data_IF_298842743105
#
_entry.id   IF_298842743105
#
_cell.length_a   1.000
_cell.length_b   1.000
_cell.length_c   1.000
_cell.angle_alpha   90.00
_cell.angle_beta   90.00
_cell.angle_gamma   90.00
#
_symmetry.space_group_name_H-M   'P 1'
#
loop_
_entity.id
_entity.type
_entity.pdbx_description
1 polymer ?
#
# COMPACT_ATOMS: atom_id res chain seq x y z
N UNK A 1 0.03 0.44 26.76
CA UNK A 1 0.54 -0.29 25.00
C UNK A 1 1.01 1.30 24.16
N UNK A 2 2.01 1.98 23.64
CA UNK A 2 1.66 2.59 22.64
C UNK A 2 1.76 2.15 20.57
N UNK A 3 0.89 2.10 19.73
CA UNK A 3 0.96 1.19 18.63
C UNK A 3 1.08 2.73 17.84
N UNK A 4 2.49 3.06 17.01
CA UNK A 4 2.89 3.59 16.03
C UNK A 4 3.33 3.24 15.39
N UNK A 5 2.80 1.87 14.49
CA UNK A 5 3.23 1.26 13.34
C UNK A 5 1.56 1.32 12.52
N UNK A 6 1.18 1.44 11.97
CA UNK A 6 -0.08 1.71 11.42
C UNK A 6 0.25 1.26 10.25
N UNK A 7 1.45 1.73 9.44
CA UNK A 7 1.84 1.38 8.01
C UNK A 7 1.73 -0.36 8.22
N UNK A 8 2.22 -1.23 8.95
CA UNK A 8 2.31 -2.29 8.69
C UNK A 8 1.41 -2.98 8.54
N UNK A 9 0.18 -2.57 9.69
CA UNK A 9 -1.48 -2.71 10.09
C UNK A 9 -2.07 -2.18 10.85
N UNK A 10 -3.25 -2.11 10.73
CA UNK A 10 -4.13 -1.10 11.73
C UNK A 10 -5.03 -2.11 12.56
N UNK A 11 -5.43 -1.66 13.75
CA UNK A 11 -6.15 -2.87 14.27
C UNK A 11 -7.68 -2.36 13.70
N UNK A 12 -8.30 -3.21 13.18
CA UNK A 12 -9.68 -3.13 13.23
C UNK A 12 -10.59 -2.51 13.70
N UNK A 13 -11.25 -1.80 12.72
CA UNK A 13 -12.42 -0.78 13.69
C UNK A 13 -13.36 -1.58 13.99
N UNK A 14 -14.19 -1.29 15.33
CA UNK A 14 -15.11 -2.21 15.62
C UNK A 14 -16.54 -2.28 15.27
N UNK A 15 -16.62 -0.73 14.41
CA UNK A 15 -17.96 -0.88 13.92
C UNK A 15 -18.16 -1.60 12.74
N UNK A 16 -16.76 -1.50 12.09
CA UNK A 16 -16.20 -2.76 10.97
C UNK A 16 -16.63 -4.18 11.58
N UNK A 17 -15.81 -4.39 12.39
CA UNK A 17 -16.38 -6.12 13.14
C UNK A 17 -17.75 -6.55 13.81
N UNK A 18 -18.39 -5.15 14.12
CA UNK A 18 -20.10 -5.73 14.12
C UNK A 18 -20.62 -5.67 12.81
N UNK A 19 -20.28 -4.83 11.95
CA UNK A 19 -20.92 -5.14 10.75
C UNK A 19 -20.89 -6.40 10.23
N UNK A 20 -19.40 -7.30 10.45
CA UNK A 20 -19.22 -8.34 9.72
C UNK A 20 -19.70 -9.11 10.19
N UNK A 21 -20.07 -9.49 11.58
CA UNK A 21 -20.68 -10.03 12.41
C UNK A 21 -22.32 -10.46 11.80
N UNK A 22 -23.10 -9.43 11.73
CA UNK A 22 -24.26 -8.91 11.21
C UNK A 22 -24.82 -9.83 9.54
N UNK A 23 -23.19 -8.80 9.03
CA UNK A 23 -23.81 -9.75 7.48
C UNK A 23 -23.20 -11.29 7.08
N UNK A 24 -22.64 -11.87 7.94
CA UNK A 24 -22.17 -13.29 7.89
C UNK A 24 -23.21 -14.16 8.11
N UNK A 25 -23.96 -13.96 9.32
CA UNK A 25 -25.66 -14.27 9.35
C UNK A 25 -26.20 -14.30 7.87
N UNK A 26 -26.14 -12.84 7.85
CA UNK A 26 -27.34 -12.37 6.59
C UNK A 26 -27.39 -12.86 5.17
N UNK A 27 -25.88 -13.02 4.79
CA UNK A 27 -25.32 -13.43 3.77
C UNK A 27 -24.58 -14.76 3.58
N UNK A 28 -24.39 -15.91 4.25
CA UNK A 28 -24.08 -17.09 4.52
C UNK A 28 -23.90 -17.97 3.30
N UNK A 29 -24.87 -17.55 2.73
CA UNK A 29 -25.11 -18.55 1.22
C UNK A 29 -23.97 -18.04 0.11
N UNK A 30 -23.96 -19.21 -0.63
CA UNK A 30 -22.74 -19.13 -1.65
C UNK A 30 -23.35 -18.48 -2.75
N UNK A 31 -23.08 -17.37 -3.13
CA UNK A 31 -23.14 -16.49 -4.18
C UNK A 31 -23.47 -17.02 -5.50
N UNK A 32 -22.96 -17.71 -5.92
CA UNK A 32 -22.96 -18.90 -7.31
C UNK A 32 -24.55 -19.83 -7.30
N UNK A 33 -24.81 -19.71 -5.65
CA UNK A 33 -26.23 -20.25 -6.08
C UNK A 33 -26.89 -19.65 -6.56
N UNK A 34 -28.03 -20.71 -7.32
CA UNK A 34 -29.27 -20.27 -8.32
C UNK A 34 -30.39 -19.69 -7.10
N UNK A 35 -30.53 -20.24 -6.00
CA UNK A 35 -31.75 -19.91 -5.29
C UNK A 35 -31.62 -18.29 -4.45
N UNK A 36 -32.57 -18.36 -4.21
CA UNK A 36 -33.20 -16.90 -3.44
C UNK A 36 -31.85 -16.39 -2.67
N UNK A 37 -31.58 -17.41 -1.82
CA UNK A 37 -29.84 -16.61 -0.72
C UNK A 37 -28.82 -16.64 -1.18
N UNK A 38 -28.33 -17.31 -2.35
CA UNK A 38 -27.80 -16.90 -3.23
C UNK A 38 -27.51 -15.83 -4.34
N UNK A 39 -28.81 -15.64 -4.76
CA UNK A 39 -29.26 -14.56 -5.17
C UNK A 39 -29.05 -13.11 -4.85
N UNK A 40 -28.96 -13.03 -3.47
CA UNK A 40 -29.23 -11.60 -2.10
C UNK A 40 -27.85 -11.88 -2.14
N UNK A 41 -26.57 -12.66 -1.93
CA UNK A 41 -25.27 -12.39 -1.36
C UNK A 41 -24.90 -11.97 -2.96
N UNK A 42 -24.90 -12.73 -3.76
CA UNK A 42 -25.05 -11.92 -5.24
C UNK A 42 -24.88 -10.21 -5.49
N UNK A 43 -26.10 -9.99 -5.28
CA UNK A 43 -26.69 -8.84 -5.43
C UNK A 43 -26.06 -8.02 -4.22
N UNK A 44 -25.87 -8.22 -3.16
CA UNK A 44 -24.65 -7.41 -1.93
C UNK A 44 -23.24 -7.65 -2.58
N UNK A 45 -22.69 -8.28 -3.02
CA UNK A 45 -21.36 -8.26 -3.61
C UNK A 45 -21.48 -7.12 -4.46
N UNK A 46 -22.57 -7.25 -5.73
CA UNK A 46 -22.22 -6.31 -7.00
C UNK A 46 -22.25 -5.15 -6.31
N UNK A 47 -23.61 -4.87 -4.88
CA UNK A 47 -23.37 -3.76 -4.70
C UNK A 47 -22.20 -2.95 -3.87
N UNK A 48 -21.69 -3.15 -3.11
CA UNK A 48 -20.44 -3.25 -2.68
C UNK A 48 -19.46 -2.97 -3.37
N UNK A 49 -19.20 -3.80 -4.79
CA UNK A 49 -18.31 -3.11 -5.35
C UNK A 49 -18.50 -2.11 -5.78
N UNK A 50 -19.98 -1.51 -6.65
CA UNK A 50 -20.25 -0.58 -7.27
C UNK A 50 -19.83 0.67 -5.76
N UNK A 51 -20.38 0.63 -4.65
CA UNK A 51 -20.00 1.46 -3.22
C UNK A 51 -18.50 1.56 -3.87
N UNK A 52 -17.90 0.86 -3.52
CA UNK A 52 -16.33 0.82 -3.91
C UNK A 52 -15.65 1.58 -4.60
N UNK A 53 -15.87 1.55 -5.85
CA UNK A 53 -15.70 2.20 -7.09
C UNK A 53 -16.18 3.61 -7.10
N UNK A 54 -17.40 3.90 -6.56
CA UNK A 54 -18.14 5.46 -6.74
C UNK A 54 -17.17 5.89 -4.99
N UNK A 55 -16.77 5.74 -4.09
CA UNK A 55 -15.94 5.82 -3.20
C UNK A 55 -14.54 6.55 -3.80
N UNK A 56 -14.31 5.56 -4.48
CA UNK A 56 -12.56 5.84 -5.08
C UNK A 56 -12.45 6.46 -5.91
N UNK A 57 -13.94 6.89 -6.79
CA UNK A 57 -13.61 8.01 -8.11
C UNK A 57 -13.45 6.72 -8.93
N UNK A 58 -13.46 5.95 -8.95
CA UNK A 58 -13.53 4.89 -10.46
C UNK A 58 -15.01 4.84 -11.07
N UNK A 59 -15.16 5.19 -12.49
CA UNK A 59 -16.40 5.14 -13.63
C UNK A 59 -15.78 4.16 -14.11
N UNK A 60 -15.35 3.30 -14.88
CA UNK A 60 -15.01 2.82 -16.29
C UNK A 60 -14.11 1.68 -15.56
N UNK A 61 -13.83 0.92 -14.63
CA UNK A 61 -13.46 -0.01 -14.17
C UNK A 61 -14.35 -1.08 -13.34
N UNK A 62 -13.71 -2.48 -13.15
CA UNK A 62 -14.14 -3.44 -12.20
C UNK A 62 -13.39 -3.98 -10.80
N UNK A 63 -13.67 -4.54 -10.08
CA UNK A 63 -13.17 -4.96 -8.87
C UNK A 63 -13.14 -6.38 -8.65
N UNK A 64 -11.81 -7.10 -8.43
CA UNK A 64 -11.56 -8.09 -8.31
C UNK A 64 -10.83 -8.42 -6.95
N UNK A 65 -11.99 -9.03 -5.83
CA UNK A 65 -11.37 -9.32 -4.45
C UNK A 65 -10.54 -10.46 -4.64
N UNK A 66 -9.25 -10.10 -3.43
CA UNK A 66 -8.41 -10.60 -3.43
C UNK A 66 -8.14 -10.82 -1.95
N UNK A 67 -6.95 -11.87 -1.42
CA UNK A 67 -6.79 -12.06 0.33
C UNK A 67 -6.58 -10.66 0.81
N UNK A 68 -5.69 -10.08 -0.54
CA UNK A 68 -4.51 -9.07 0.22
C UNK A 68 -4.17 -8.31 -0.64
N UNK A 69 -3.07 -7.37 -1.12
CA UNK A 69 -2.84 -6.10 -1.93
C UNK A 69 -1.48 -7.36 -2.51
N UNK A 70 -0.89 -8.69 -1.90
CA UNK A 70 0.01 -9.24 -2.25
C UNK A 70 -0.54 -10.21 -2.90
N UNK A 71 -1.77 -10.63 -2.77
CA UNK A 71 -2.27 -11.37 -3.98
C UNK A 71 -2.66 -10.79 -5.06
N UNK A 72 -3.50 -9.27 -5.04
CA UNK A 72 -3.97 -8.51 -6.11
C UNK A 72 -2.21 -7.93 -6.61
N UNK A 73 -1.28 -7.60 -6.56
CA UNK A 73 -0.05 -7.40 -7.14
C UNK A 73 0.67 -8.48 -7.91
N UNK A 74 0.42 -9.66 -7.58
CA UNK A 74 0.86 -10.66 -8.41
C UNK A 74 -0.13 -10.97 -9.50
N UNK A 75 -1.40 -10.66 -9.28
CA UNK A 75 -2.60 -10.85 -9.99
C UNK A 75 -1.95 -10.11 -11.36
N UNK A 76 -2.28 -8.71 -10.88
CA UNK A 76 -1.66 -7.65 -11.73
C UNK A 76 -0.34 -7.37 -12.69
N UNK A 77 0.71 -7.95 -11.90
CA UNK A 77 2.05 -8.32 -12.75
C UNK A 77 2.19 -9.37 -13.90
N UNK A 78 1.45 -10.63 -12.94
CA UNK A 78 1.65 -11.64 -13.72
C UNK A 78 0.43 -12.12 -14.48
N UNK A 79 -0.68 -11.45 -14.45
CA UNK A 79 -1.76 -11.64 -15.20
C UNK A 79 -1.29 -10.96 -16.40
N UNK A 80 -0.87 -9.39 -16.67
CA UNK A 80 -0.74 -8.55 -17.47
C UNK A 80 0.37 -8.79 -18.49
N UNK A 81 1.71 -9.57 -17.74
CA UNK A 81 2.09 -10.51 -17.96
C UNK A 81 2.20 -11.45 -19.34
N UNK A 82 1.50 -12.58 -18.77
CA UNK A 82 1.08 -13.51 -19.87
C UNK A 82 -0.39 -12.67 -20.77
N UNK A 83 -1.07 -12.19 -20.17
CA UNK A 83 -1.81 -11.13 -21.25
C UNK A 83 -1.31 -10.38 -22.55
N UNK A 84 -0.26 -10.02 -22.59
CA UNK A 84 0.55 -9.43 -23.32
C UNK A 84 1.98 -10.11 -23.70
N UNK A 85 2.09 -11.68 -23.79
CA UNK A 85 2.92 -12.47 -23.99
C UNK A 85 2.82 -12.59 -25.59
N UNK A 86 3.80 -12.39 -25.99
CA UNK A 86 4.30 -12.38 -27.66
C UNK A 86 4.03 -11.18 -28.10
N UNK A 87 3.40 -9.89 -27.58
CA UNK A 87 3.42 -8.70 -28.47
C UNK A 87 4.63 -7.62 -27.69
N UNK A 88 4.25 -7.70 -25.99
CA UNK A 88 5.38 -6.79 -25.19
C UNK A 88 5.95 -7.87 -23.77
N UNK A 89 7.15 -7.34 -23.74
CA UNK A 89 8.31 -7.59 -22.63
C UNK A 89 8.42 -7.28 -21.90
N UNK A 90 8.57 -6.27 -21.59
CA UNK A 90 9.27 -5.23 -20.85
C UNK A 90 8.43 -4.43 -19.54
N UNK A 91 8.89 -4.38 -18.73
CA UNK A 91 8.23 -4.22 -17.28
C UNK A 91 9.10 -2.87 -16.28
N UNK A 92 8.57 -1.53 -16.48
CA UNK A 92 9.08 -0.46 -15.76
C UNK A 92 8.85 -0.68 -14.33
N UNK A 93 9.93 -0.23 -13.31
CA UNK A 93 9.44 -0.45 -11.68
C UNK A 93 10.26 0.81 -10.70
N UNK A 94 10.48 0.76 -9.79
CA UNK A 94 11.23 1.54 -8.68
C UNK A 94 12.16 0.99 -7.87
N UNK A 95 13.04 1.30 -7.76
CA UNK A 95 13.94 0.44 -6.17
C UNK A 95 12.83 0.66 -5.44
N UNK A 96 11.96 1.43 -4.91
CA UNK A 96 11.57 1.86 -3.82
C UNK A 96 10.17 0.91 -3.60
N UNK A 97 9.75 -0.14 -4.80
CA UNK A 97 8.79 -0.79 -4.26
C UNK A 97 8.44 -1.74 -2.85
N UNK A 98 7.51 -2.08 -2.69
CA UNK A 98 7.13 -3.57 -1.69
C UNK A 98 7.19 -4.59 -2.27
N UNK A 99 8.06 -5.45 -1.83
CA UNK A 99 8.47 -7.53 -2.19
C UNK A 99 7.34 -8.03 -2.79
N UNK A 100 5.81 -7.19 -2.43
CA UNK A 100 5.33 -8.35 -3.31
C UNK A 100 4.60 -7.54 -4.77
N UNK A 101 5.47 -6.45 -5.15
CA UNK A 101 5.89 -5.72 -6.71
C UNK A 101 7.01 -6.54 -7.20
N UNK A 102 8.49 -6.24 -6.65
CA UNK A 102 9.28 -6.60 -6.76
C UNK A 102 9.92 -8.08 -6.75
N UNK A 103 9.17 -9.09 -5.88
CA UNK A 103 9.04 -10.46 -6.39
C UNK A 103 8.85 -11.00 -7.35
N UNK A 104 7.47 -10.84 -7.24
CA UNK A 104 6.24 -11.09 -8.62
C UNK A 104 7.37 -11.02 -10.16
N UNK A 105 7.86 -9.68 -10.48
CA UNK A 105 8.91 -9.06 -11.61
C UNK A 105 10.19 -9.93 -11.16
N UNK A 106 10.70 -10.30 -10.66
CA UNK A 106 12.29 -10.85 -9.96
C UNK A 106 12.26 -12.45 -11.30
N UNK A 107 10.63 -12.93 -10.68
CA UNK A 107 10.00 -14.44 -10.81
C UNK A 107 9.49 -14.57 -12.26
N UNK A 108 9.26 -13.34 -12.92
CA UNK A 108 8.96 -13.24 -14.41
C UNK A 108 10.31 -13.06 -15.17
N UNK A 109 11.39 -12.37 -14.51
CA UNK A 109 12.71 -11.71 -15.24
C UNK A 109 13.35 -13.60 -15.72
N UNK A 110 13.21 -14.01 -14.19
CA UNK A 110 13.44 -15.90 -14.53
C UNK A 110 13.58 -16.45 -15.45
N UNK A 111 12.04 -15.74 -16.07
CA UNK A 111 11.49 -16.45 -17.32
C UNK A 111 11.11 -15.44 -18.90
N UNK A 112 12.02 -14.72 -18.91
CA UNK A 112 12.47 -13.79 -19.61
C UNK A 112 11.99 -12.39 -20.05
N UNK A 113 10.93 -12.11 -18.61
CA UNK A 113 10.91 -10.69 -18.68
C UNK A 113 12.02 -9.62 -18.70
N UNK A 114 12.03 -8.62 -19.32
CA UNK A 114 12.80 -7.66 -19.61
C UNK A 114 12.26 -6.85 -18.30
N UNK A 115 13.82 -5.93 -17.16
CA UNK A 115 13.24 -5.22 -16.46
C UNK A 115 13.94 -3.91 -16.35
N UNK A 116 13.21 -2.84 -16.34
CA UNK A 116 14.28 -1.69 -16.29
C UNK A 116 13.67 -0.49 -14.92
N UNK A 117 14.47 -0.47 -14.12
CA UNK A 117 14.43 0.69 -13.02
C UNK A 117 14.47 2.27 -13.69
N UNK A 118 13.57 2.62 -13.29
CA UNK A 118 13.79 3.88 -13.36
C UNK A 118 14.32 4.63 -12.03
N UNK A 119 14.74 5.61 -12.22
CA UNK A 119 15.92 6.69 -11.54
C UNK A 119 14.52 7.36 -10.43
N UNK A 120 14.87 7.72 -9.62
CA UNK A 120 13.89 8.75 -8.30
C UNK A 120 15.35 9.85 -8.21
N UNK A 121 14.35 10.98 -8.04
CA UNK A 121 15.17 12.96 -7.96
C UNK A 121 15.79 12.48 -6.25
N UNK A 122 15.86 13.47 -6.73
CA UNK A 122 16.33 14.37 -5.20
C UNK A 122 15.54 14.31 -3.67
N UNK A 123 14.04 14.33 -4.21
CA UNK A 123 13.00 14.23 -3.87
C UNK A 123 12.39 12.87 -3.22
N UNK A 124 13.02 11.86 -3.56
CA UNK A 124 12.62 10.53 -4.06
C UNK A 124 11.23 9.79 -4.69
N UNK A 125 11.11 11.19 -5.89
CA UNK A 125 10.41 10.81 -6.75
C UNK A 125 10.31 10.53 -7.86
N UNK A 126 10.12 9.78 -8.95
CA UNK A 126 10.10 8.96 -10.46
C UNK A 126 10.68 10.39 -10.78
N UNK A 127 11.78 10.09 -11.58
CA UNK A 127 12.73 10.64 -12.25
C UNK A 127 11.57 10.93 -13.69
N UNK A 128 10.53 11.72 -14.04
CA UNK A 128 9.94 11.68 -15.50
C UNK A 128 10.58 11.80 -16.82
N UNK A 129 11.56 12.45 -16.89
CA UNK A 129 12.32 12.75 -17.79
C UNK A 129 13.11 10.92 -18.07
N UNK A 130 13.77 10.54 -17.22
CA UNK A 130 14.33 9.17 -17.00
C UNK A 130 12.81 7.83 -17.67
N UNK A 131 11.78 7.89 -17.04
CA UNK A 131 11.07 7.70 -17.34
C UNK A 131 10.58 7.02 -18.85
N UNK A 132 10.43 8.55 -19.61
CA UNK A 132 10.60 8.88 -20.96
C UNK A 132 11.41 8.02 -21.55
N UNK A 133 12.52 8.66 -21.19
CA UNK A 133 14.10 7.60 -21.74
C UNK A 133 13.19 6.03 -21.93
N UNK A 134 13.52 5.52 -20.74
CA UNK A 134 13.26 4.03 -20.67
C UNK A 134 11.54 3.38 -21.89
N UNK A 135 11.08 4.56 -21.96
CA UNK A 135 9.83 3.90 -22.53
C UNK A 135 10.23 3.78 -24.23
N UNK A 136 9.42 2.52 -24.72
CA UNK A 136 9.64 1.96 -25.97
C UNK A 136 8.53 0.75 -26.32
N UNK A 137 8.50 0.72 -27.35
CA UNK A 137 7.26 -0.42 -28.28
C UNK A 137 7.18 -1.65 -27.02
N UNK A 138 8.67 -2.22 -26.47
CA UNK A 138 8.34 -3.73 -25.53
C UNK A 138 8.11 -3.33 -24.53
N UNK A 139 7.48 -2.35 -23.74
CA UNK A 139 7.04 -1.42 -22.51
C UNK A 139 5.28 -1.99 -22.19
N UNK A 140 5.32 -2.99 -21.74
CA UNK A 140 4.37 -3.48 -21.50
C UNK A 140 3.42 -3.24 -20.04
N UNK A 141 4.11 -2.84 -19.00
CA UNK A 141 3.87 -2.65 -18.11
C UNK A 141 4.30 -1.58 -17.49
N UNK A 142 3.95 -0.22 -16.19
CA UNK A 142 4.77 0.54 -15.27
C UNK A 142 4.01 0.14 -14.29
N UNK A 143 4.71 -0.15 -13.64
CA UNK A 143 4.60 -0.92 -12.05
C UNK A 143 5.56 -0.22 -11.01
N UNK A 144 4.49 0.99 -10.29
CA UNK A 144 4.93 2.37 -9.42
C UNK A 144 3.72 2.00 -8.41
N UNK A 145 4.03 2.63 -6.98
CA UNK A 145 3.02 2.50 -5.79
C UNK A 145 3.32 4.04 -5.76
N UNK A 146 1.70 4.20 -5.35
CA UNK A 146 1.60 5.81 -5.36
C UNK A 146 1.75 6.30 -4.03
N UNK A 147 2.67 5.94 -2.68
CA UNK A 147 3.24 6.03 -2.09
C UNK A 147 4.17 5.24 -1.25
N UNK A 148 5.26 5.53 -1.39
CA UNK A 148 6.49 4.66 -0.42
C UNK A 148 6.17 4.42 1.24
N UNK A 149 6.46 2.99 1.51
CA UNK A 149 5.75 2.73 2.69
C UNK A 149 6.49 2.79 3.59
N UNK A 150 7.77 3.25 3.53
CA UNK A 150 9.16 3.22 4.96
C UNK A 150 9.09 5.05 4.49
N UNK A 151 9.39 5.40 3.60
CA UNK A 151 9.33 6.98 3.88
C UNK A 151 8.33 7.99 3.76
N UNK A 152 7.18 7.28 3.10
CA UNK A 152 6.12 7.93 3.09
C UNK A 152 5.59 8.91 1.59
N UNK A 153 7.10 9.01 0.91
CA UNK A 153 6.92 9.99 -0.30
C UNK A 153 6.43 9.75 -1.19
N UNK A 154 4.87 10.26 -2.18
CA UNK A 154 4.31 10.36 -3.22
C UNK A 154 4.73 10.51 -4.53
N UNK A 155 4.27 9.75 -5.43
CA UNK A 155 4.50 9.59 -6.60
C UNK A 155 4.06 10.58 -7.29
N UNK A 156 4.06 11.29 -8.66
CA UNK A 156 3.34 11.88 -9.61
C UNK A 156 2.73 10.89 -10.43
N UNK A 157 1.57 10.35 -9.71
CA UNK A 157 0.96 9.21 -10.96
C UNK A 157 -0.06 9.73 -12.05
N UNK A 158 -0.23 10.65 -11.88
CA UNK A 158 -0.91 11.29 -13.17
C UNK A 158 0.09 11.87 -14.48
N UNK A 159 0.98 12.07 -14.18
CA UNK A 159 2.17 12.23 -14.74
C UNK A 159 2.78 11.17 -15.80
N UNK A 160 3.17 10.03 -14.71
CA UNK A 160 3.74 8.33 -14.52
C UNK A 160 2.07 8.01 -15.50
N UNK A 161 1.24 7.56 -15.31
CA UNK A 161 -0.15 7.43 -15.92
C UNK A 161 0.06 8.00 -17.77
N UNK A 162 0.48 9.30 -18.07
CA UNK A 162 0.42 9.93 -18.72
C UNK A 162 1.39 9.09 -19.99
N UNK A 163 2.67 9.50 -19.57
CA UNK A 163 4.19 9.04 -20.15
C UNK A 163 3.78 7.64 -20.57
N UNK A 164 3.27 6.79 -19.74
CA UNK A 164 3.01 5.04 -19.76
C UNK A 164 2.14 4.47 -20.67
N UNK A 165 0.70 5.74 -20.63
CA UNK A 165 -0.17 5.59 -21.66
C UNK A 165 0.35 5.78 -23.20
N UNK A 166 0.71 7.31 -23.07
CA UNK A 166 0.93 7.87 -24.60
C UNK A 166 2.24 6.87 -25.48
N UNK A 167 3.12 6.01 -24.66
CA UNK A 167 3.49 4.77 -25.22
C UNK A 167 2.58 3.18 -25.55
N UNK A 168 1.57 3.09 -25.35
CA UNK A 168 1.24 2.05 -25.23
C UNK A 168 1.08 1.02 -23.89
N UNK A 169 1.51 1.77 -23.37
CA UNK A 169 1.93 0.45 -21.50
C UNK A 169 1.22 0.31 -20.52
N UNK A 170 0.64 -0.29 -20.27
CA UNK A 170 -0.36 -0.60 -18.65
C UNK A 170 0.45 0.58 -17.66
N UNK A 171 -0.44 1.18 -16.80
CA UNK A 171 -0.22 1.32 -15.55
C UNK A 171 -0.42 1.09 -14.51
N UNK A 172 0.32 0.17 -13.76
CA UNK A 172 -0.18 -0.35 -12.28
C UNK A 172 0.19 0.60 -11.19
N UNK A 173 -0.78 0.64 -10.16
CA UNK A 173 -0.60 1.30 -9.09
C UNK A 173 -1.11 0.71 -7.78
N UNK A 174 0.42 0.55 -7.06
CA UNK A 174 0.37 -0.14 -5.67
C UNK A 174 -0.66 1.00 -4.56
N UNK A 175 -1.97 1.20 -4.21
CA UNK A 175 -2.26 2.29 -3.52
C UNK A 175 -2.53 1.81 -2.24
N UNK A 176 -1.72 1.12 -1.80
CA UNK A 176 -1.79 0.28 -0.31
C UNK A 176 -1.96 1.04 0.92
N UNK A 177 -0.85 2.28 0.31
CA UNK A 177 -0.50 3.24 1.57
C UNK A 177 -0.98 4.63 1.51
N UNK A 178 -1.66 4.89 0.34
CA UNK A 178 -3.05 6.40 0.04
C UNK A 178 -4.10 6.04 0.44
N UNK A 179 -4.98 4.54 -0.45
CA UNK A 179 -6.34 4.53 0.11
C UNK A 179 -6.80 4.56 1.95
N UNK A 180 -7.80 5.51 1.75
CA UNK A 180 -8.48 5.09 3.20
C UNK A 180 -7.08 6.29 4.18
N UNK A 181 -6.38 7.20 3.45
CA UNK A 181 -5.26 8.49 4.34
C UNK A 181 -5.43 9.39 3.40
N UNK A 182 -4.94 9.36 2.31
CA UNK A 182 -5.60 10.45 1.15
C UNK A 182 -6.06 10.55 0.11
N UNK A 183 -6.86 11.60 -0.62
CA UNK A 183 -7.44 11.52 -1.65
C UNK A 183 -6.49 11.85 -2.99
N UNK A 184 -6.33 10.71 -3.78
CA UNK A 184 -5.23 10.67 -4.65
C UNK A 184 -6.08 9.94 -6.32
N UNK A 185 -5.86 10.22 -7.64
CA UNK A 185 -6.71 10.46 -8.95
C UNK A 185 -6.19 8.81 -9.15
N UNK A 186 -6.55 7.85 -8.28
CA UNK A 186 -6.13 6.77 -8.58
C UNK A 186 -7.10 6.51 -10.22
N UNK A 187 -7.94 6.82 -10.51
CA UNK A 187 -8.77 6.24 -11.82
C UNK A 187 -8.02 6.82 -13.30
N UNK A 188 -6.69 7.01 -13.00
CA UNK A 188 -5.65 7.54 -14.34
C UNK A 188 -5.17 5.91 -14.53
N UNK A 189 -4.83 5.06 -13.10
CA UNK A 189 -4.19 3.72 -13.53
C UNK A 189 -5.03 2.78 -13.87
N UNK A 190 -4.85 1.52 -14.52
CA UNK A 190 -5.21 0.37 -15.37
C UNK A 190 -5.20 -0.46 -14.58
N UNK A 191 -4.56 -0.61 -13.62
CA UNK A 191 -4.33 -1.28 -12.43
C UNK A 191 -3.84 -1.08 -10.83
N UNK A 192 -5.03 -0.90 -9.88
CA UNK A 192 -4.79 -0.60 -8.86
C UNK A 192 -5.01 -1.81 -7.42
N UNK A 193 -4.03 -1.31 -6.51
CA UNK A 193 -4.26 -2.44 -5.63
C UNK A 193 -4.56 -2.24 -3.80
N UNK A 194 -5.08 -2.87 -3.71
CA UNK A 194 -4.89 -2.36 -1.93
C UNK A 194 -5.22 -3.89 -1.16
N UNK A 195 -5.10 -3.35 0.40
CA UNK A 195 -5.35 -4.20 1.52
C UNK A 195 -6.05 -3.56 2.69
N UNK A 196 -7.30 -3.98 2.94
CA UNK A 196 -8.37 -3.55 3.65
C UNK A 196 -7.83 -3.17 5.81
N UNK A 197 -6.55 -4.19 5.75
CA UNK A 197 -6.09 -3.83 7.00
C UNK A 197 -4.61 -2.93 7.05
N UNK A 198 -5.23 -1.84 5.91
CA UNK A 198 -4.03 -1.08 6.40
C UNK A 198 -5.38 0.02 6.36
N UNK A 199 -6.67 0.22 6.22
CA UNK A 199 -6.95 1.43 6.53
C UNK A 199 -8.18 0.93 7.51
N UNK A 200 -7.86 -0.09 9.07
CA UNK A 200 -9.04 -0.53 9.55
C UNK A 200 -10.08 -1.37 9.28
N UNK A 201 -9.92 -2.02 7.69
CA UNK A 201 -10.12 -3.13 7.98
C UNK A 201 -10.11 -4.43 8.15
N UNK A 202 -10.69 -5.53 7.92
CA UNK A 202 -10.53 -6.97 8.59
C UNK A 202 -9.82 -7.56 7.34
N UNK A 203 -8.63 -8.03 8.01
CA UNK A 203 -7.24 -9.07 7.43
C UNK A 203 -7.84 -10.15 6.30
N UNK A 204 -7.19 -9.92 5.42
CA UNK A 204 -7.42 -11.46 4.54
C UNK A 204 -8.73 -11.28 3.66
N UNK A 205 -8.90 -9.87 3.42
CA UNK A 205 -9.30 -9.32 1.93
C UNK A 205 -8.89 -7.64 1.49
N UNK A 206 -8.42 -7.82 0.24
CA UNK A 206 -7.93 -7.02 -0.40
C UNK A 206 -8.58 -6.97 -1.63
N UNK A 207 -8.19 -5.93 -2.67
CA UNK A 207 -8.94 -5.91 -4.28
C UNK A 207 -7.73 -5.80 -5.37
N UNK A 208 -7.73 -5.76 -6.39
CA UNK A 208 -7.19 -5.35 -7.33
C UNK A 208 -8.66 -4.26 -8.39
N UNK A 209 -8.66 -3.33 -8.52
CA UNK A 209 -9.50 -2.44 -9.43
C UNK A 209 -8.73 -2.15 -10.89
N UNK A 210 -9.51 -2.96 -12.22
CA UNK A 210 -8.86 -3.14 -12.90
C UNK A 210 -9.84 -2.17 -13.85
N UNK A 211 -9.00 -1.17 -15.09
CA UNK A 211 -9.90 -0.67 -16.10
C UNK A 211 -10.33 -2.17 -17.29
N UNK A 212 -11.63 -1.32 -17.51
CA UNK A 212 -12.44 -2.65 -18.39
C UNK A 212 -11.69 -2.53 -20.04
N UNK A 213 -11.90 -3.18 -20.07
CA UNK A 213 -10.77 -3.52 -21.79
C UNK A 213 -9.30 -4.10 -21.62
N UNK A 214 -8.78 -4.13 -20.58
CA UNK A 214 -7.65 -4.22 -19.83
C UNK A 214 -7.63 -5.80 -20.08
N UNK A 215 -6.71 -6.37 -20.56
CA UNK A 215 -6.30 -7.59 -20.67
C UNK A 215 -5.77 -8.18 -19.57
N UNK A 216 -6.31 -9.36 -19.08
CA UNK A 216 -5.44 -10.07 -17.53
C UNK A 216 -5.49 -11.45 -17.40
N UNK A 217 -4.47 -11.94 -17.03
CA UNK A 217 -4.90 -13.52 -17.40
C UNK A 217 -5.20 -14.18 -15.81
N UNK A 218 -5.90 -15.22 -15.53
CA UNK A 218 -5.97 -15.64 -14.11
C UNK A 218 -4.59 -16.45 -13.57
N UNK A 219 -4.24 -15.93 -12.61
CA UNK A 219 -3.73 -17.15 -11.66
C UNK A 219 -4.01 -17.77 -11.07
N UNK A 220 -5.57 -17.86 -10.39
CA UNK A 220 -5.81 -18.97 -9.73
C UNK A 220 -7.19 -19.30 -10.50
N UNK A 221 -7.02 -20.56 -11.25
CA UNK A 221 -7.93 -21.16 -12.33
C UNK A 221 -9.31 -21.90 -11.26
N UNK A 222 -10.51 -22.00 -11.85
CA UNK A 222 -11.63 -22.30 -11.38
C UNK A 222 -12.44 -22.20 -11.99
N UNK A 223 -13.81 -22.55 -11.34
CA UNK A 223 -15.17 -22.08 -12.15
C UNK A 223 -14.88 -20.21 -12.15
N UNK A 224 -16.03 -19.69 -12.85
CA UNK A 224 -16.00 -18.62 -12.69
C UNK A 224 -17.06 -18.13 -11.65
N UNK A 225 -16.67 -17.35 -10.43
CA UNK A 225 -17.97 -16.93 -9.88
C UNK A 225 -17.83 -15.24 -9.71
N UNK A 226 -17.07 -14.43 -8.91
CA UNK A 226 -17.73 -13.14 -9.49
C UNK A 226 -16.78 -12.53 -10.52
N UNK A 227 -15.85 -12.78 -11.31
CA UNK A 227 -15.08 -12.63 -12.24
C UNK A 227 -14.37 -13.87 -13.03
N UNK A 228 -14.12 -13.41 -13.87
CA UNK A 228 -13.11 -14.73 -14.71
C UNK A 228 -11.65 -14.55 -14.53
N UNK A 229 -11.40 -13.45 -13.78
CA UNK A 229 -9.75 -12.93 -13.12
C UNK A 229 -9.09 -14.10 -12.30
N UNK A 230 -10.02 -14.50 -11.12
CA UNK A 230 -9.81 -15.10 -9.97
C UNK A 230 -10.81 -15.61 -9.47
N UNK A 231 -10.73 -17.26 -9.33
CA UNK A 231 -11.76 -18.35 -9.14
C UNK A 231 -11.42 -18.35 -7.64
N UNK A 232 -13.09 -19.42 -7.08
CA UNK A 232 -13.18 -19.15 -5.95
C UNK A 232 -14.19 -18.96 -5.32
N UNK A 233 -14.95 -19.56 -4.20
CA UNK A 233 -15.97 -19.27 -3.30
C UNK A 233 -15.99 -17.60 -3.22
N UNK A 234 -16.64 -15.90 -3.48
CA UNK A 234 -16.22 -15.53 -2.91
C UNK A 234 -16.38 -15.24 -1.27
N UNK A 235 -15.95 -14.94 -0.34
CA UNK A 235 -15.91 -14.37 1.15
C UNK A 235 -16.94 -13.30 1.18
N UNK A 236 -18.54 -13.39 0.70
CA UNK A 236 -19.44 -11.99 0.73
C UNK A 236 -19.46 -11.36 2.38
N UNK A 237 -19.47 -12.07 3.50
CA UNK A 237 -19.18 -10.92 4.39
C UNK A 237 -17.59 -10.27 4.51
N UNK A 238 -16.66 -10.72 4.28
CA UNK A 238 -15.32 -9.77 4.25
C UNK A 238 -15.51 -8.86 3.04
N UNK A 239 -16.01 -9.25 1.90
CA UNK A 239 -16.28 -8.49 0.69
C UNK A 239 -17.06 -7.04 1.20
N UNK A 240 -17.95 -7.62 1.99
CA UNK A 240 -19.07 -6.04 2.43
C UNK A 240 -18.36 -5.27 3.69
N UNK A 241 -17.42 -6.21 4.38
CA UNK A 241 -16.37 -5.38 5.56
C UNK A 241 -15.53 -4.28 5.07
N UNK A 242 -15.12 -5.25 4.24
CA UNK A 242 -14.13 -3.78 2.81
C UNK A 242 -14.63 -2.58 2.34
N UNK A 243 -16.24 -2.57 1.90
CA UNK A 243 -16.89 -1.26 1.55
C UNK A 243 -17.11 -0.84 3.13
N UNK A 244 -17.31 -1.37 3.84
CA UNK A 244 -17.63 -0.53 5.25
C UNK A 244 -16.25 0.00 6.01
N UNK A 245 -14.99 -0.60 5.74
CA UNK A 245 -14.24 -0.30 6.32
C UNK A 245 -13.88 1.25 5.31
N UNK A 246 -13.79 1.33 3.73
CA UNK A 246 -13.81 2.41 3.24
C UNK A 246 -14.44 3.28 3.63
N UNK A 247 -15.74 3.54 3.74
CA UNK A 247 -17.27 4.05 4.19
C UNK A 247 -16.52 4.83 5.34
N UNK A 248 -16.18 3.85 6.27
CA UNK A 248 -15.45 5.11 7.89
C UNK A 248 -14.18 5.49 7.58
N UNK A 249 -13.52 5.43 7.21
CA UNK A 249 -12.03 5.72 6.62
C UNK A 249 -12.19 7.13 5.74
N UNK A 250 -13.19 7.23 4.98
CA UNK A 250 -14.05 8.76 4.70
C UNK A 250 -15.05 9.11 5.19
N UNK A 251 -15.55 8.72 5.71
CA UNK A 251 -16.40 9.59 6.49
C UNK A 251 -15.37 10.90 7.66
N UNK A 252 -15.58 12.13 6.97
CA UNK A 252 -14.86 13.19 7.85
C UNK A 252 -13.46 12.88 7.58
N UNK A 253 -13.08 12.30 6.18
CA UNK A 253 -11.39 12.04 5.87
C UNK A 253 -10.68 13.63 5.90
N UNK A 254 -10.84 14.90 6.13
CA UNK A 254 -10.39 16.10 6.02
C UNK A 254 -10.17 15.86 7.24
N UNK A 255 -10.76 15.76 7.80
CA UNK A 255 -10.25 16.45 9.68
C UNK A 255 -9.74 15.05 10.42
N UNK A 256 -9.59 14.01 9.88
CA UNK A 256 -8.94 12.49 9.94
C UNK A 256 -7.72 13.40 9.76
N UNK A 257 -7.38 13.64 8.54
CA UNK A 257 -6.14 13.75 7.93
C UNK A 257 -5.24 14.84 8.29
N UNK A 258 -6.01 16.26 8.50
CA UNK A 258 -5.81 17.28 9.38
C UNK A 258 -4.97 16.99 10.61
N UNK A 259 -6.29 16.52 11.47
CA UNK A 259 -5.11 15.65 12.77
C UNK A 259 -4.11 14.80 12.75
N UNK A 260 -3.82 14.39 11.42
CA UNK A 260 -2.58 13.20 11.16
C UNK A 260 -1.34 14.45 10.90
N UNK A 261 -1.62 15.15 10.03
CA UNK A 261 -1.03 15.99 10.06
C UNK A 261 -0.54 16.87 11.15
N UNK A 262 -1.35 17.50 12.09
CA UNK A 262 -0.67 18.37 12.91
C UNK A 262 -0.07 17.07 14.28
N UNK A 263 -0.51 16.44 14.13
CA UNK A 263 0.33 14.88 14.97
C UNK A 263 2.01 15.02 14.10
N UNK A 264 2.03 14.70 13.07
CA UNK A 264 3.35 14.75 12.63
C UNK A 264 4.74 15.50 12.25
N UNK A 265 3.41 16.88 12.37
CA UNK A 265 4.35 18.35 12.45
C UNK A 265 5.38 18.33 14.15
N UNK A 266 4.14 17.76 15.21
CA UNK A 266 4.74 17.89 16.56
C UNK A 266 5.66 16.93 16.73
N UNK A 267 5.45 15.87 16.05
CA UNK A 267 6.51 14.81 16.14
C UNK A 267 7.69 14.91 15.87
N UNK A 268 7.46 15.54 14.40
CA UNK A 268 8.75 16.38 13.32
C UNK A 268 9.77 17.09 14.59
N UNK A 269 8.78 18.34 15.36
CA UNK A 269 9.65 19.31 16.36
C UNK A 269 9.93 18.86 17.30
N UNK A 270 9.32 17.55 17.77
CA UNK A 270 10.03 16.53 19.06
C UNK A 270 11.29 15.92 18.89
N UNK A 271 11.54 15.56 18.06
CA UNK A 271 12.08 14.81 17.03
C UNK A 271 14.10 15.59 16.76
N UNK A 272 13.72 16.61 16.15
CA UNK A 272 14.62 17.52 15.73
C UNK A 272 15.12 18.41 16.95
N UNK A 273 14.51 17.91 17.80
CA UNK A 273 15.16 18.27 19.71
C UNK A 273 16.59 17.27 19.88
N UNK A 274 16.41 15.82 19.15
CA UNK A 274 17.31 15.15 19.46
C UNK A 274 18.69 14.86 18.38
N UNK A 275 20.16 15.56 18.96
CA UNK A 275 21.14 15.95 17.92
C UNK A 275 21.71 14.75 16.96
N UNK A 276 21.57 13.42 17.59
CA UNK A 276 21.61 12.13 16.91
C UNK A 276 20.36 11.73 16.01
N UNK A 277 19.37 12.28 15.81
CA UNK A 277 17.67 12.14 14.54
C UNK A 277 17.98 13.18 13.52
N UNK A 278 17.57 12.09 12.61
CA UNK A 278 18.13 12.51 11.08
C UNK A 278 16.55 12.37 10.77
N UNK A 279 15.96 13.28 10.37
CA UNK A 279 14.90 13.03 9.46
C UNK A 279 15.04 12.34 7.84
N UNK A 280 14.51 11.50 7.55
CA UNK A 280 14.52 10.92 5.82
C UNK A 280 12.55 11.63 5.38
N UNK A 281 12.04 11.34 5.86
CA UNK A 281 10.61 12.00 5.38
C UNK A 281 10.50 13.03 4.97
N UNK A 282 10.47 14.02 3.51
CA UNK A 282 10.56 15.04 3.82
C UNK A 282 8.98 15.56 3.96
N UNK A 283 9.07 16.68 3.75
CA UNK A 283 7.94 17.84 4.77
C UNK A 283 6.45 17.51 3.82
N UNK A 284 6.59 17.30 2.48
CA UNK A 284 5.54 16.91 2.02
C UNK A 284 4.78 15.40 1.79
N UNK A 285 5.30 14.71 2.32
CA UNK A 285 5.34 12.79 2.41
C UNK A 285 4.37 13.04 3.53
N UNK A 286 3.67 12.07 3.42
CA UNK A 286 2.29 11.38 3.58
C UNK A 286 2.43 11.30 5.19
N UNK A 287 1.22 12.55 5.41
CA UNK A 287 1.94 12.64 7.14
C UNK A 287 1.47 11.58 8.12
N UNK A 288 0.46 10.43 7.40
CA UNK A 288 0.54 8.91 8.64
C UNK A 288 1.97 8.27 8.66
N UNK A 289 3.21 8.86 8.17
CA UNK A 289 4.51 8.19 7.91
C UNK A 289 5.72 8.81 8.15
N UNK A 290 6.20 8.77 9.02
CA UNK A 290 7.62 9.47 10.06
C UNK A 290 8.59 8.63 9.54
N UNK A 291 9.36 8.53 8.75
CA UNK A 291 10.85 8.12 8.44
C UNK A 291 12.13 9.19 9.38
N UNK A 292 13.16 8.69 10.48
CA UNK A 292 14.13 9.11 10.61
C UNK A 292 15.00 8.00 10.84
N UNK A 293 16.50 8.80 11.09
CA UNK A 293 17.29 7.92 11.67
C UNK A 293 18.04 8.42 13.17
N UNK A 294 18.32 7.31 13.58
CA UNK A 294 18.50 7.08 15.20
C UNK A 294 20.50 7.10 15.01
N UNK A 295 21.36 8.49 14.75
CA UNK A 295 22.53 8.00 14.28
C UNK A 295 23.24 7.24 15.26
N UNK A 296 24.61 6.16 15.00
CA UNK A 296 25.03 5.55 15.71
C UNK A 296 24.28 4.62 16.78
N UNK A 297 23.27 4.09 16.06
CA UNK A 297 22.35 3.03 16.91
C UNK A 297 21.75 1.90 15.76
N UNK A 298 21.94 0.92 16.35
CA UNK A 298 21.09 -0.29 15.22
C UNK A 298 19.69 0.26 15.59
N UNK A 299 19.24 0.29 14.62
CA UNK A 299 17.45 0.19 14.02
C UNK A 299 17.11 -0.91 14.92
N UNK A 300 17.28 -2.09 14.73
CA UNK A 300 16.53 -3.40 15.04
C UNK A 300 16.59 -3.05 17.16
N UNK A 301 18.21 -2.97 17.32
CA UNK A 301 18.44 -2.86 19.06
C UNK A 301 17.17 -2.33 19.55
N UNK A 302 16.97 -0.87 18.88
CA UNK A 302 15.95 0.43 19.23
C UNK A 302 14.62 -0.26 19.58
N UNK A 303 14.22 -0.89 18.13
CA UNK A 303 12.64 -1.05 17.98
C UNK A 303 12.51 -2.72 19.14
N UNK A 304 13.54 -3.34 19.15
CA UNK A 304 13.07 -4.34 20.52
C UNK A 304 13.81 -3.71 21.87
N UNK A 305 14.11 -2.46 22.17
CA UNK A 305 14.11 -1.75 23.38
C UNK A 305 13.16 -1.04 23.76
N UNK A 306 12.35 -0.47 22.57
CA UNK A 306 11.32 0.20 22.90
C UNK A 306 10.04 -0.79 23.06
N UNK A 307 9.87 -1.86 22.38
CA UNK A 307 9.18 -3.09 22.32
C UNK A 307 8.99 -3.36 23.77
N UNK A 308 10.11 -3.63 24.73
CA UNK A 308 10.02 -4.50 26.11
C UNK A 308 9.35 -3.02 26.80
N UNK A 309 8.90 -2.02 26.24
CA UNK A 309 8.23 -0.74 26.85
C UNK A 309 6.96 -0.86 26.40
N UNK A 310 6.49 -1.31 25.67
CA UNK A 310 4.87 -1.40 25.19
C UNK A 310 4.83 -0.24 23.68
N UNK A 311 5.91 -0.13 23.22
CA UNK A 311 5.67 1.32 22.42
C UNK A 311 6.23 0.22 21.20
N UNK A 312 5.64 0.23 19.76
CA UNK A 312 5.83 -0.27 18.96
C UNK A 312 5.53 0.82 17.49
N UNK A 313 6.84 0.43 17.20
CA UNK A 313 7.39 1.12 15.99
C UNK A 313 7.81 0.04 14.74
N UNK A 314 8.47 0.60 13.42
CA UNK A 314 8.96 -0.36 12.76
C UNK A 314 10.33 0.13 12.54
N UNK A 315 11.51 -0.64 12.06
CA UNK A 315 12.81 -0.05 11.31
C UNK A 315 12.66 -0.10 9.71
N UNK A 316 12.34 -0.87 9.19
CA UNK A 316 11.54 -1.06 7.90
C UNK A 316 10.44 -1.86 7.28
N UNK A 317 9.99 -1.52 6.25
CA UNK A 317 9.21 -2.75 5.82
C UNK A 317 8.83 -3.89 6.52
N UNK A 318 7.81 -4.38 7.18
CA UNK A 318 7.03 -5.35 7.53
C UNK A 318 7.98 -6.94 6.87
N UNK A 319 7.99 -6.78 5.68
CA UNK A 319 8.39 -8.02 4.24
C UNK A 319 10.14 -7.96 4.33
N UNK A 320 10.57 -7.11 4.35
CA UNK A 320 11.97 -6.86 4.26
C UNK A 320 13.20 -6.98 5.50
N UNK A 321 12.48 -7.66 6.31
CA UNK A 321 12.81 -8.09 7.80
C UNK A 321 14.54 -8.77 7.75
N UNK A 322 14.64 -9.30 6.83
CA UNK A 322 16.09 -10.05 6.21
C UNK A 322 17.07 -9.20 6.27
N UNK A 323 16.72 -7.62 5.78
CA UNK A 323 17.97 -6.83 5.14
C UNK A 323 18.28 -5.87 6.80
N UNK A 324 19.25 -5.47 6.81
CA UNK A 324 19.48 -4.90 8.10
C UNK A 324 20.02 -3.04 7.73
N UNK A 325 19.47 -3.09 6.42
CA UNK A 325 19.58 -1.72 6.17
C UNK A 325 18.17 -1.28 5.00
N UNK A 326 17.42 0.25 5.37
CA UNK A 326 16.68 0.44 4.93
C UNK A 326 16.78 0.70 3.30
N UNK A 327 16.07 -0.06 2.33
CA UNK A 327 17.20 -0.32 0.89
C UNK A 327 16.07 1.41 0.32
N UNK A 328 15.13 1.81 0.60
CA UNK A 328 14.54 3.08 0.79
C UNK A 328 15.06 4.07 1.22
N UNK A 329 16.07 3.96 2.18
CA UNK A 329 16.63 4.84 2.84
C UNK A 329 18.08 5.52 2.24
N UNK A 330 18.47 4.60 1.55
CA UNK A 330 19.89 4.60 1.17
C UNK A 330 19.65 4.99 -0.56
N UNK A 331 19.05 4.36 -0.96
CA UNK A 331 18.03 5.47 -2.24
C UNK A 331 17.97 6.68 -2.40
N UNK A 332 17.17 7.02 -1.10
CA UNK A 332 16.67 8.89 -0.97
C UNK A 332 18.10 9.24 -1.19
N UNK A 333 19.02 8.80 -0.11
CA UNK A 333 20.01 9.86 0.16
C UNK A 333 21.61 9.35 0.24
N UNK A 334 21.95 8.00 -0.62
CA UNK A 334 23.11 7.92 -0.38
C UNK A 334 23.79 7.51 0.35
N UNK A 335 22.97 7.51 1.84
CA UNK A 335 23.93 7.71 3.33
C UNK A 335 23.23 6.55 3.94
N UNK A 336 24.64 5.02 3.82
CA UNK A 336 24.60 3.71 4.61
C UNK A 336 24.17 3.95 6.28
N UNK A 337 24.83 5.44 7.17
CA UNK A 337 24.77 5.47 8.39
C UNK A 337 23.37 5.60 8.48
N UNK A 338 23.01 6.45 7.59
CA UNK A 338 21.43 6.55 7.77
C UNK A 338 20.40 5.13 7.31
N UNK A 339 20.89 4.92 6.35
CA UNK A 339 19.83 3.47 5.83
C UNK A 339 19.67 2.29 7.37
N UNK A 340 21.26 2.10 7.89
CA UNK A 340 21.23 1.28 8.88
C UNK A 340 20.74 1.46 10.33
N UNK A 341 20.31 3.04 10.60
CA UNK A 341 20.01 3.09 11.52
C UNK A 341 18.28 4.25 11.58
N UNK A 342 17.74 3.69 10.24
CA UNK A 342 16.44 4.19 9.63
C UNK A 342 15.70 3.33 11.00
N UNK A 343 14.35 4.48 11.19
CA UNK A 343 13.16 4.20 11.90
C UNK A 343 11.96 4.64 11.35
N UNK A 344 11.13 3.71 11.39
CA UNK A 344 9.50 3.99 10.71
C UNK A 344 8.16 4.18 12.00
N UNK A 345 8.04 5.54 12.01
CA UNK A 345 6.89 5.98 12.88
C UNK A 345 5.63 6.27 11.99
N UNK A 346 4.56 5.59 12.26
CA UNK A 346 3.25 5.58 11.55
C UNK A 346 1.90 6.09 12.65
N UNK A 347 1.21 7.26 12.02
CA UNK A 347 0.48 8.17 12.63
C UNK A 347 -1.22 7.50 12.27
N UNK A 348 -1.80 7.39 13.23
CA UNK A 348 -3.61 7.21 13.48
C UNK A 348 -4.19 8.48 13.72
N UNK A 349 -5.58 8.73 13.07
CA UNK A 349 -6.22 9.52 13.91
C UNK A 349 -6.62 9.39 15.39
N UNK A 350 -6.46 8.32 15.70
CA UNK A 350 -6.36 7.78 17.19
C UNK A 350 -4.95 8.63 17.90
N UNK A 351 -4.11 8.34 17.03
CA UNK A 351 -2.92 8.61 18.19
C UNK A 351 -3.26 10.10 18.85
N UNK A 352 -2.62 10.44 20.31
CA UNK A 352 -2.51 11.49 21.01
C UNK A 352 -0.91 11.95 21.03
N UNK A 353 -1.15 13.32 21.07
CA UNK A 353 0.41 14.06 21.50
C UNK A 353 1.16 13.48 22.60
N UNK A 354 0.42 12.79 24.06
CA UNK A 354 0.73 12.08 24.76
C UNK A 354 1.55 11.30 24.52
N UNK A 355 1.04 10.13 23.80
CA UNK A 355 2.01 8.73 23.39
C UNK A 355 3.17 9.36 22.50
N UNK A 356 3.10 10.12 21.78
CA UNK A 356 4.05 10.52 20.86
C UNK A 356 5.00 11.34 22.04
N UNK A 357 5.13 12.27 23.04
CA UNK A 357 5.85 12.34 24.11
C UNK A 357 6.35 11.51 24.68
N UNK A 358 5.86 10.25 25.12
CA UNK A 358 6.07 8.99 25.92
C UNK A 358 7.00 8.44 24.91
N UNK A 359 7.03 8.13 23.99
CA UNK A 359 7.45 7.52 22.59
C UNK A 359 9.04 8.33 22.30
N UNK A 360 9.11 9.53 22.14
CA UNK A 360 10.14 10.22 22.29
C UNK A 360 11.13 10.26 24.12
N UNK A 361 11.10 10.31 24.77
CA UNK A 361 10.95 10.29 26.12
C UNK A 361 12.02 8.52 25.90
N UNK A 362 11.45 7.37 25.76
CA UNK A 362 12.14 6.63 25.61
C UNK A 362 13.06 6.37 24.48
N UNK A 363 12.66 6.74 23.64
CA UNK A 363 13.54 7.17 22.23
C UNK A 363 15.04 7.75 22.54
N UNK A 364 14.71 8.65 23.46
CA UNK A 364 15.96 9.16 24.26
C UNK A 364 17.02 8.28 24.97
N UNK A 365 16.22 7.55 25.44
CA UNK A 365 16.74 6.80 26.72
C UNK A 365 16.97 5.63 25.60
N UNK A 366 16.93 5.56 24.74
CA UNK A 366 17.60 3.78 23.92
C UNK A 366 18.22 4.72 23.12
N UNK A 367 18.78 5.81 22.72
CA UNK A 367 19.53 6.75 22.37
C UNK A 367 20.83 6.75 23.32
N UNK A 368 20.54 7.06 24.61
CA UNK A 368 22.01 6.68 25.48
C UNK A 368 22.43 5.30 26.02
N UNK A 369 21.49 4.23 25.98
CA UNK A 369 22.30 3.01 26.69
C UNK A 369 22.80 2.52 25.20
N UNK A 370 24.10 2.00 25.50
CA UNK A 370 25.83 1.55 25.54
C UNK A 370 24.24 0.08 24.69
#
# INVERSE_FOLDING_TARGET
MIYLDYSATTKTDSRVLKYFNVVSDKYFANANSRYKLGRMSKSAIKKAGRQILNTLGFNDHEIIYTSCATEANNLAIKGAFEALKGTKNRVITTSFEHSSIIAPINALQRKGLLVSIVRIDSHGQVDLTHLQELMNPDVGLVSIGSVNSEIGIRQPIEEIAKIAHASGALFHCDATQSIGKEIVPLHVADLVTFSAHKFYGIKGIGALIKRKGVALDAQLHGGSSTTIYRAGTPNTPLILSLWKALFQVYKKHEQKYAKVKSLNSYLRELLTKIPSVVINSPSEALPHILNFSLLGRSSRKVVEILSRQDIYISNHSACSSNTRKSLAVLALTGDEKRALSSLRVSLSPSTTKQELRKFVSALKKAGNSR
#
